data_IF_478304431484
#
_entry.id   IF_478304431484
#
_cell.length_a   1.000
_cell.length_b   1.000
_cell.length_c   1.000
_cell.angle_alpha   90.00
_cell.angle_beta   90.00
_cell.angle_gamma   90.00
#
_symmetry.space_group_name_H-M   'P 1'
#
loop_
_entity.id
_entity.type
_entity.pdbx_description
1 polymer ?
#
# COMPACT_ATOMS: atom_id res chain seq x y z
N UNK A 1 9.46 11.65 25.65
CA UNK A 1 10.22 10.20 25.60
C UNK A 1 9.23 10.02 24.16
N UNK A 2 7.58 9.43 24.28
CA UNK A 2 6.93 8.49 23.26
C UNK A 2 7.14 9.54 22.06
N UNK A 3 7.45 10.89 21.85
CA UNK A 3 6.96 11.83 20.49
C UNK A 3 7.78 11.26 19.55
N UNK A 4 9.18 11.25 19.60
CA UNK A 4 10.69 11.22 19.38
C UNK A 4 10.28 9.60 18.40
N UNK A 5 9.94 8.73 19.10
CA UNK A 5 9.85 7.26 18.63
C UNK A 5 8.46 7.23 17.53
N UNK A 6 7.63 7.88 17.81
CA UNK A 6 6.43 7.94 17.31
C UNK A 6 6.42 8.51 15.86
N UNK A 7 7.40 9.52 15.79
CA UNK A 7 8.08 10.93 14.45
C UNK A 7 8.77 9.79 13.66
N UNK A 8 9.64 8.92 14.54
CA UNK A 8 10.52 8.06 13.68
C UNK A 8 10.17 6.70 12.98
N UNK A 9 9.07 6.52 13.49
CA UNK A 9 7.77 5.13 12.82
C UNK A 9 7.34 5.92 11.74
N UNK A 10 6.63 6.73 11.73
CA UNK A 10 6.08 7.62 10.67
C UNK A 10 6.83 7.95 9.73
N UNK A 11 7.70 8.25 10.08
CA UNK A 11 9.18 8.48 8.79
C UNK A 11 9.29 6.94 7.83
N UNK A 12 9.48 6.20 8.13
CA UNK A 12 9.69 4.68 7.77
C UNK A 12 8.44 4.30 7.22
N UNK A 13 7.56 4.63 7.16
CA UNK A 13 6.39 4.09 6.88
C UNK A 13 6.00 4.91 5.36
N UNK A 14 6.37 6.11 5.39
CA UNK A 14 6.55 7.17 4.28
C UNK A 14 7.64 6.61 3.32
N UNK A 15 8.74 6.52 4.12
CA UNK A 15 9.50 5.79 2.96
C UNK A 15 9.37 4.40 2.69
N UNK A 16 8.71 3.84 3.33
CA UNK A 16 8.51 2.76 2.52
C UNK A 16 6.90 2.76 1.32
N UNK A 17 6.21 3.55 1.56
CA UNK A 17 5.12 4.18 0.80
C UNK A 17 5.64 4.47 -0.51
N UNK A 18 6.67 5.92 -0.53
CA UNK A 18 7.39 5.98 -1.30
C UNK A 18 8.55 5.01 -2.08
N UNK A 19 8.83 4.37 -1.79
CA UNK A 19 9.21 3.02 -2.68
C UNK A 19 8.68 2.47 -3.66
N UNK A 20 7.71 1.80 -2.73
CA UNK A 20 6.46 0.70 -3.96
C UNK A 20 5.94 1.69 -4.79
N UNK A 21 5.54 3.30 -4.23
CA UNK A 21 5.17 4.40 -5.60
C UNK A 21 6.20 3.82 -6.79
N UNK A 22 7.97 4.71 -6.11
CA UNK A 22 8.45 4.56 -7.78
C UNK A 22 8.63 3.71 -8.21
N UNK A 23 8.76 2.03 -7.32
CA UNK A 23 8.86 0.67 -8.24
C UNK A 23 7.55 0.62 -9.19
N UNK A 24 6.16 0.92 -8.99
CA UNK A 24 5.49 0.75 -9.79
C UNK A 24 5.37 1.72 -10.99
N UNK A 25 5.68 3.09 -10.63
CA UNK A 25 6.00 3.79 -11.94
C UNK A 25 7.02 3.15 -12.89
N UNK A 26 8.15 2.83 -12.46
CA UNK A 26 9.28 2.39 -13.10
C UNK A 26 9.06 1.28 -13.71
N UNK A 27 8.35 -0.13 -12.96
CA UNK A 27 7.78 -0.90 -13.63
C UNK A 27 6.43 -1.32 -14.74
N UNK A 28 5.54 -0.39 -14.47
CA UNK A 28 4.40 -0.32 -15.38
C UNK A 28 4.30 0.77 -15.65
N UNK A 29 5.05 2.26 -15.52
CA UNK A 29 4.70 3.35 -16.31
C UNK A 29 3.51 3.87 -15.45
N UNK A 30 2.40 3.62 -14.79
CA UNK A 30 1.77 4.64 -14.31
C UNK A 30 2.15 4.89 -12.85
N UNK A 31 1.36 5.94 -12.41
CA UNK A 31 1.29 6.80 -11.04
C UNK A 31 0.07 5.75 -10.23
N UNK A 32 0.45 5.28 -8.94
CA UNK A 32 -0.91 4.62 -8.29
C UNK A 32 -1.01 5.29 -6.78
N UNK A 33 -2.28 5.42 -6.06
CA UNK A 33 -2.44 5.67 -4.99
C UNK A 33 -2.13 4.35 -3.81
N UNK A 34 -1.21 4.64 -3.10
CA UNK A 34 -1.10 3.49 -2.21
C UNK A 34 -1.03 3.91 -1.06
N UNK A 35 -1.84 3.12 -0.27
CA UNK A 35 -2.38 2.83 1.25
C UNK A 35 -1.94 1.50 1.89
N UNK A 36 -1.14 1.62 2.89
CA UNK A 36 -0.55 0.86 3.61
C UNK A 36 -1.43 0.34 4.71
N UNK A 37 -1.59 -0.81 5.21
CA UNK A 37 -2.86 -1.67 5.85
C UNK A 37 -2.00 -2.32 7.34
N UNK A 38 -2.36 -2.30 8.13
CA UNK A 38 -1.92 -3.51 9.43
C UNK A 38 -2.25 -4.40 9.52
N UNK A 39 -0.83 -5.20 9.15
CA UNK A 39 -0.59 -6.44 9.13
C UNK A 39 -1.70 -7.54 9.23
N UNK A 40 -2.09 -8.56 8.49
CA UNK A 40 -3.11 -9.20 8.60
C UNK A 40 -4.83 -9.24 9.11
N UNK A 41 -4.81 -7.59 7.92
CA UNK A 41 -6.41 -7.16 8.18
C UNK A 41 -6.75 -6.85 6.52
N UNK A 42 -5.97 -7.97 5.61
CA UNK A 42 -6.37 -8.08 4.00
C UNK A 42 -6.85 -9.56 4.41
N UNK A 43 -8.13 -9.51 4.07
CA UNK A 43 -8.90 -11.24 4.03
C UNK A 43 -7.85 -12.17 3.02
N UNK A 44 -7.90 -13.40 3.71
CA UNK A 44 -7.33 -14.21 2.88
C UNK A 44 -8.47 -15.12 2.37
N UNK A 45 -8.09 -15.40 0.71
CA UNK A 45 -8.99 -16.02 -0.14
C UNK A 45 -8.57 -17.74 0.27
N UNK A 46 -9.80 -18.45 0.64
CA UNK A 46 -9.72 -20.16 0.55
C UNK A 46 -8.93 -20.73 -0.42
N UNK A 47 -9.35 -19.90 -1.83
CA UNK A 47 -8.96 -20.51 -2.74
C UNK A 47 -7.64 -19.85 -3.69
N UNK A 48 -7.92 -19.76 -5.22
CA UNK A 48 -7.10 -19.06 -6.02
C UNK A 48 -7.25 -17.25 -5.22
N UNK A 49 -6.28 -16.55 -5.25
CA UNK A 49 -5.54 -15.42 -4.10
C UNK A 49 -6.41 -14.28 -5.45
N UNK A 50 -7.66 -13.88 -5.08
CA UNK A 50 -8.20 -12.52 -6.01
C UNK A 50 -8.02 -11.02 -4.99
N UNK A 51 -7.10 -10.53 -6.18
CA UNK A 51 -6.31 -9.09 -5.33
C UNK A 51 -7.24 -7.90 -6.27
N UNK A 52 -7.71 -8.32 -6.89
CA UNK A 52 -8.37 -6.95 -7.78
C UNK A 52 -9.90 -6.66 -7.61
N UNK A 53 -10.38 -5.78 -7.07
CA UNK A 53 -11.64 -5.49 -7.41
C UNK A 53 -11.66 -4.12 -8.45
N UNK A 54 -12.59 -4.27 -9.35
CA UNK A 54 -13.07 -3.56 -10.30
C UNK A 54 -14.40 -2.77 -9.55
N UNK A 55 -13.77 -1.07 -9.44
CA UNK A 55 -14.95 -0.28 -9.10
C UNK A 55 -15.34 0.48 -9.79
N UNK A 56 -14.98 0.39 -11.61
CA UNK A 56 -15.52 1.15 -12.66
C UNK A 56 -16.78 1.03 -12.52
N UNK A 57 -17.59 2.48 -12.89
CA UNK A 57 -18.93 2.13 -13.28
C UNK A 57 -18.79 1.75 -14.90
N UNK A 58 -20.46 0.95 -15.21
CA UNK A 58 -20.18 0.79 -16.69
C UNK A 58 -21.14 1.59 -16.90
N UNK A 59 -20.96 2.50 -18.57
CA UNK A 59 -21.99 2.88 -18.36
C UNK A 59 -22.43 2.33 -19.58
#
# INVERSE_FOLDING_TARGET
IEEQFFSDEVKELEGLRKRIKANIASILGISATIRLVEPGTIERSMGKAQRVIDNRKRI
#
